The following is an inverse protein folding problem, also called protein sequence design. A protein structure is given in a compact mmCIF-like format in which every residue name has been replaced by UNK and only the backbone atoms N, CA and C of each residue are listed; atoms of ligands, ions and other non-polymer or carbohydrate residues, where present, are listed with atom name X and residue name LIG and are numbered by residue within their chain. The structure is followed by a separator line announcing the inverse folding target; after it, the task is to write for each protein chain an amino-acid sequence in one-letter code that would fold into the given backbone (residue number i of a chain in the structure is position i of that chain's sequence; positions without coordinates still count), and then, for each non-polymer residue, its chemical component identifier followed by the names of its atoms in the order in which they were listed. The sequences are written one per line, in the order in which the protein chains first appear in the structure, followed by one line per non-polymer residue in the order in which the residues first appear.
data_IF_839204241439
#
_entry.id   IF_839204241439
#
_cell.length_a   1.000
_cell.length_b   1.000
_cell.length_c   1.000
_cell.angle_alpha   90.00
_cell.angle_beta   90.00
_cell.angle_gamma   90.00
#
_symmetry.space_group_name_H-M   'P 1'
#
loop_
_entity.id
_entity.type
_entity.pdbx_description
1 polymer ?
#
# COMPACT_ATOMS: atom_id res chain seq x y z
N UNK A 1 -42.90 25.31 21.28
CA UNK A 1 -42.82 23.91 21.43
C UNK A 1 -40.99 23.81 21.25
N UNK A 2 -40.32 23.46 21.72
CA UNK A 2 -38.91 23.73 21.51
C UNK A 2 -38.82 22.30 20.34
N UNK A 3 -38.12 22.25 19.48
CA UNK A 3 -38.38 21.12 18.57
C UNK A 3 -37.04 20.71 19.16
N UNK A 4 -36.46 19.27 19.17
CA UNK A 4 -35.46 18.81 19.51
C UNK A 4 -34.89 18.28 18.31
N UNK A 5 -33.57 18.79 18.41
CA UNK A 5 -32.78 18.67 17.25
C UNK A 5 -32.32 17.16 16.94
N UNK A 6 -32.61 16.23 16.24
CA UNK A 6 -32.40 15.05 15.83
C UNK A 6 -30.79 15.11 16.33
N UNK A 7 -29.90 14.07 16.92
CA UNK A 7 -28.44 13.52 16.84
C UNK A 7 -27.82 13.41 15.69
N UNK A 8 -27.30 14.49 14.91
CA UNK A 8 -26.02 13.74 14.06
C UNK A 8 -25.57 12.50 13.86
N UNK A 9 -25.91 11.61 13.54
CA UNK A 9 -25.32 9.99 13.54
C UNK A 9 -24.16 9.96 12.59
N UNK A 10 -22.99 10.60 12.82
CA UNK A 10 -21.64 9.93 11.87
C UNK A 10 -21.54 8.68 11.32
N UNK A 11 -20.99 8.55 10.07
CA UNK A 11 -20.77 7.29 9.76
C UNK A 11 -19.66 6.80 10.37
N UNK A 12 -19.55 5.27 10.21
CA UNK A 12 -18.49 4.94 11.06
C UNK A 12 -16.44 5.86 10.53
N UNK A 13 -16.20 5.26 11.61
CA UNK A 13 -14.63 5.80 10.78
C UNK A 13 -14.34 4.53 9.90
N UNK A 14 -13.34 4.97 8.74
CA UNK A 14 -12.65 4.11 8.14
C UNK A 14 -11.96 3.06 8.45
N UNK A 15 -11.93 1.48 7.89
CA UNK A 15 -11.03 0.40 8.63
C UNK A 15 -9.63 1.07 8.73
N UNK A 16 -8.97 0.22 9.42
CA UNK A 16 -7.02 0.74 9.91
C UNK A 16 -6.49 -0.38 9.92
N UNK A 17 -5.32 -0.93 9.46
CA UNK A 17 -4.38 -1.94 8.91
C UNK A 17 -4.50 -3.77 10.01
N UNK A 18 -5.85 -3.31 10.83
CA UNK A 18 -5.76 -4.24 11.72
C UNK A 18 -6.96 -5.07 11.35
N UNK A 19 -8.02 -4.21 10.81
CA UNK A 19 -9.46 -4.64 9.91
C UNK A 19 -9.53 -4.71 8.80
N UNK A 20 -8.34 -4.23 7.79
CA UNK A 20 -8.15 -4.63 6.32
C UNK A 20 -8.11 -6.14 5.57
N UNK A 21 -7.88 -6.74 5.32
CA UNK A 21 -7.04 -8.09 4.50
C UNK A 21 -5.50 -7.84 4.58
N UNK A 22 -5.27 -8.71 4.59
CA UNK A 22 -3.57 -8.92 4.45
C UNK A 22 -3.06 -9.71 3.60
N UNK A 23 -4.07 -10.68 2.59
CA UNK A 23 -3.84 -11.50 1.51
C UNK A 23 -5.10 -11.91 0.55
N UNK A 24 -5.03 -12.09 -0.06
CA UNK A 24 -5.94 -12.54 -0.88
C UNK A 24 -6.12 -14.15 -1.36
N UNK A 25 -5.19 -14.86 -0.54
CA UNK A 25 -5.87 -16.15 -0.22
C UNK A 25 -5.08 -16.83 -1.11
N UNK A 26 -4.62 -16.38 -2.10
CA UNK A 26 -3.63 -17.01 -3.51
C UNK A 26 -2.41 -17.39 -2.77
N UNK A 27 -1.63 -18.54 -3.82
CA UNK A 27 -0.17 -18.91 -3.64
C UNK A 27 1.26 -17.97 -4.23
N UNK A 28 1.90 -17.86 -3.55
CA UNK A 28 2.95 -17.23 -3.69
C UNK A 28 3.30 -17.68 -5.36
N UNK A 29 3.22 -16.21 -6.17
CA UNK A 29 3.48 -16.33 -7.99
C UNK A 29 4.98 -17.19 -8.37
N UNK A 30 5.85 -16.48 -6.92
CA UNK A 30 7.51 -16.70 -7.76
C UNK A 30 7.95 -16.77 -6.56
N UNK A 31 8.62 -18.06 -6.49
CA UNK A 31 9.64 -18.07 -5.00
C UNK A 31 10.84 -17.33 -4.70
N UNK A 32 11.07 -16.98 -6.21
CA UNK A 32 12.33 -15.77 -5.79
C UNK A 32 12.82 -13.95 -5.60
N UNK A 33 11.00 -14.06 -5.52
CA UNK A 33 10.20 -12.72 -4.94
C UNK A 33 11.22 -12.62 -3.47
N UNK A 34 10.53 -13.30 -2.37
CA UNK A 34 10.85 -13.31 -1.48
C UNK A 34 12.55 -13.11 -0.36
N UNK A 35 13.58 -14.07 -1.37
CA UNK A 35 14.66 -13.74 -1.02
C UNK A 35 15.54 -12.18 -2.17
N UNK A 36 14.90 -11.82 -3.24
CA UNK A 36 14.91 -10.43 -4.06
C UNK A 36 15.03 -9.43 -2.79
N UNK A 37 13.45 -9.47 -2.16
CA UNK A 37 13.39 -8.40 -1.58
C UNK A 37 13.94 -8.15 -0.17
N UNK A 38 14.17 -9.52 -0.04
CA UNK A 38 15.36 -9.50 1.56
C UNK A 38 16.35 -8.64 1.57
N UNK A 39 17.33 -9.27 0.01
CA UNK A 39 18.52 -8.96 -0.32
C UNK A 39 18.33 -7.70 -0.71
N UNK A 40 17.20 -6.39 -1.30
CA UNK A 40 16.76 -5.51 -1.82
C UNK A 40 16.80 -4.49 -0.11
N UNK A 41 16.41 -4.97 0.88
CA UNK A 41 15.90 -4.76 2.19
C UNK A 41 16.76 -4.21 3.25
N UNK A 42 17.91 -5.55 2.84
CA UNK A 42 19.40 -5.47 3.44
C UNK A 42 20.31 -4.33 3.04
N UNK A 43 20.45 -4.48 1.73
CA UNK A 43 21.30 -3.47 1.12
C UNK A 43 21.28 -1.92 1.00
N UNK A 44 19.72 -1.10 1.23
CA UNK A 44 19.30 -0.17 1.08
C UNK A 44 19.32 0.24 2.71
N UNK A 45 19.24 -0.41 3.97
CA UNK A 45 19.34 -0.70 5.35
C UNK A 45 20.06 0.82 5.88
N UNK A 46 21.70 0.83 5.08
CA UNK A 46 22.93 1.70 5.62
C UNK A 46 22.17 3.28 5.44
N UNK A 47 21.60 3.31 4.23
CA UNK A 47 20.92 4.51 3.25
C UNK A 47 20.02 4.99 4.28
N UNK A 48 18.84 4.59 4.57
CA UNK A 48 17.65 4.77 5.05
C UNK A 48 18.02 4.71 6.82
N UNK A 49 19.09 4.13 7.23
CA UNK A 49 19.48 4.55 8.40
C UNK A 49 20.29 5.88 8.66
N UNK A 50 20.96 6.62 7.48
CA UNK A 50 21.51 8.13 7.56
C UNK A 50 19.83 8.77 7.33
N UNK A 51 19.01 8.74 6.32
CA UNK A 51 17.99 9.87 6.23
C UNK A 51 17.23 9.70 7.44
N UNK A 52 16.92 8.36 8.13
CA UNK A 52 16.01 8.31 9.14
C UNK A 52 16.44 7.65 10.70
N UNK A 53 17.53 8.76 11.27
CA UNK A 53 18.18 7.88 11.96
C UNK A 53 17.39 7.70 13.42
N UNK A 54 16.12 8.04 13.12
CA UNK A 54 15.03 8.09 14.36
C UNK A 54 14.45 6.54 13.65
N UNK A 55 14.43 5.94 12.89
CA UNK A 55 13.32 5.05 12.33
C UNK A 55 12.79 5.05 11.64
N UNK A 56 11.94 6.48 11.55
CA UNK A 56 10.54 7.21 11.15
C UNK A 56 10.35 6.85 9.36
N UNK A 57 10.36 5.24 9.54
CA UNK A 57 10.27 4.69 7.86
C UNK A 57 9.79 3.65 7.84
N UNK A 58 8.62 3.04 7.06
CA UNK A 58 8.57 1.83 6.37
C UNK A 58 8.92 1.20 4.93
N UNK A 59 8.82 -0.18 5.18
CA UNK A 59 9.15 -1.11 4.28
C UNK A 59 8.25 -1.95 4.06
N UNK A 60 7.00 -2.28 3.24
CA UNK A 60 5.85 -3.31 2.39
C UNK A 60 6.91 -4.53 1.86
N UNK A 61 6.72 -5.80 2.22
CA UNK A 61 6.86 -7.02 1.57
C UNK A 61 5.79 -7.89 1.04
N UNK A 62 5.81 -7.92 -0.31
CA UNK A 62 4.28 -8.35 -0.32
C UNK A 62 2.69 -8.31 0.64
N UNK A 63 3.17 -6.98 0.65
CA UNK A 63 1.64 -6.19 1.31
C UNK A 63 0.94 -5.69 0.77
N UNK A 64 -0.27 -5.43 1.40
CA UNK A 64 -1.39 -4.34 0.66
C UNK A 64 -0.90 -2.50 1.08
N UNK A 65 -1.12 -2.27 -0.19
CA UNK A 65 -1.05 -0.69 0.56
C UNK A 65 -2.72 -0.40 -0.35
N UNK A 66 -3.56 -0.06 0.53
CA UNK A 66 -4.73 0.40 0.96
C UNK A 66 -4.73 1.59 0.25
N UNK A 67 -5.62 2.69 -0.82
CA UNK A 67 -5.54 3.95 -1.64
C UNK A 67 -6.99 4.23 -1.88
N UNK A 68 -8.38 3.29 -1.79
CA UNK A 68 -9.67 3.69 -1.77
C UNK A 68 -10.46 2.52 -0.90
N UNK A 69 -11.16 3.27 0.10
CA UNK A 69 -12.24 2.28 0.43
C UNK A 69 -13.26 1.87 -0.82
N UNK A 70 -13.19 0.68 -0.91
CA UNK A 70 -14.09 -0.11 -1.67
C UNK A 70 -14.94 -1.10 -1.07
N UNK A 71 -15.83 -2.49 -1.49
CA UNK A 71 -16.03 -3.47 -1.48
C UNK A 71 -16.22 -3.88 -2.74
N UNK A 72 -15.84 -5.36 -2.02
CA UNK A 72 -14.56 -5.85 -0.99
C UNK A 72 -13.28 -5.30 -1.45
N UNK A 73 -12.70 -4.92 0.52
CA UNK A 73 -11.82 -3.65 0.29
C UNK A 73 -10.48 -4.10 -0.77
N UNK A 74 -10.25 -5.42 -0.95
CA UNK A 74 -8.88 -6.03 -1.84
C UNK A 74 -9.15 -4.95 -3.21
N UNK A 75 -10.11 -4.57 -3.75
CA UNK A 75 -10.65 -3.87 -5.10
C UNK A 75 -9.78 -2.17 -5.08
N UNK A 76 -9.60 -1.52 -3.97
CA UNK A 76 -8.75 -0.17 -3.31
C UNK A 76 -7.52 -0.52 -2.75
N UNK A 77 -6.96 -1.88 -2.57
CA UNK A 77 -5.63 -2.00 -2.37
C UNK A 77 -4.60 -2.50 -3.98
N UNK A 78 -3.13 -2.51 -3.40
CA UNK A 78 -2.34 -2.77 -4.39
C UNK A 78 -1.11 -3.41 -3.50
N UNK A 79 -0.69 -4.56 -4.01
CA UNK A 79 0.14 -5.14 -3.34
C UNK A 79 1.83 -5.60 -4.01
N UNK A 80 2.37 -4.34 -4.21
CA UNK A 80 3.55 -4.38 -4.93
C UNK A 80 4.52 -5.19 -3.91
N UNK A 81 5.53 -6.01 -4.80
CA UNK A 81 6.92 -7.13 -3.99
C UNK A 81 7.01 -6.06 -3.18
N UNK A 82 7.54 -5.16 -3.25
CA UNK A 82 8.46 -4.34 -2.37
C UNK A 82 7.99 -3.17 -2.23
N UNK A 83 8.04 -2.06 -0.92
CA UNK A 83 7.53 -0.34 -1.69
C UNK A 83 8.50 0.08 -0.24
N UNK A 84 8.93 1.64 -0.13
CA UNK A 84 8.84 2.24 0.45
C UNK A 84 8.43 3.89 0.94
N UNK A 85 7.89 3.42 2.42
CA UNK A 85 7.85 5.20 2.55
C UNK A 85 8.18 6.10 4.12
N UNK A 86 8.66 7.24 3.54
CA UNK A 86 9.83 8.01 4.70
C UNK A 86 8.46 8.38 5.59
N UNK A 87 9.33 9.06 6.62
CA UNK A 87 8.66 9.94 7.65
C UNK A 87 7.13 9.67 8.29
N UNK A 88 7.30 7.85 8.49
CA UNK A 88 6.06 7.23 9.15
C UNK A 88 6.49 6.29 10.16
N UNK A 89 5.62 6.44 11.17
CA UNK A 89 6.29 5.49 12.83
C UNK A 89 5.95 3.96 11.94
N UNK A 90 7.49 3.42 12.14
CA UNK A 90 7.25 1.78 12.12
C UNK A 90 6.67 0.67 12.74
N UNK A 91 5.73 1.45 13.85
CA UNK A 91 4.75 0.78 14.01
C UNK A 91 3.20 1.63 14.47
N UNK A 92 1.77 0.81 14.55
CA UNK A 92 1.30 1.37 14.70
C UNK A 92 0.52 0.97 16.34
N UNK A 93 0.12 1.84 17.45
CA UNK A 93 -0.01 1.87 18.42
C UNK A 93 0.89 0.60 19.08
N UNK A 94 1.99 0.97 18.37
CA UNK A 94 2.96 -0.32 18.78
C UNK A 94 2.37 -1.68 18.39
N UNK A 95 1.65 -2.01 17.40
CA UNK A 95 1.56 -3.07 16.72
C UNK A 95 1.91 -3.10 15.31
N UNK A 96 2.48 -4.31 14.84
CA UNK A 96 2.96 -4.22 13.42
C UNK A 96 2.13 -4.14 12.27
N UNK A 97 2.45 -3.35 11.55
CA UNK A 97 1.82 -3.18 10.45
C UNK A 97 1.05 -4.24 9.56
N UNK A 98 0.27 -4.73 9.37
CA UNK A 98 -0.37 -5.65 8.42
C UNK A 98 -0.37 -5.74 7.08
N UNK A 99 -1.00 -3.85 6.48
CA UNK A 99 -1.02 -3.27 5.74
C UNK A 99 -0.71 -2.05 5.65
N UNK A 100 -0.15 -0.96 4.88
CA UNK A 100 0.23 0.23 4.61
C UNK A 100 -1.31 1.04 4.12
N UNK A 101 -2.14 1.87 5.20
CA UNK A 101 -3.32 2.53 4.71
C UNK A 101 -3.23 4.32 4.30
N UNK A 102 -3.25 4.63 3.03
CA UNK A 102 -3.18 5.82 2.97
C UNK A 102 -4.12 6.82 3.41
N UNK A 103 -5.42 6.75 3.38
CA UNK A 103 -6.53 7.47 4.10
C UNK A 103 -6.10 7.12 5.54
N UNK A 104 -5.67 6.82 6.13
CA UNK A 104 -5.10 6.90 7.51
C UNK A 104 -3.72 7.58 7.73
N UNK A 105 -2.91 7.46 6.91
CA UNK A 105 -1.60 8.27 7.20
C UNK A 105 -0.87 9.01 6.10
N UNK A 106 -1.85 9.42 4.91
CA UNK A 106 -1.81 10.63 4.21
C UNK A 106 -0.10 10.90 3.81
N UNK A 107 0.07 9.65 3.52
CA UNK A 107 1.60 9.92 2.77
C UNK A 107 1.92 8.52 2.21
N UNK A 108 1.80 8.93 0.60
CA UNK A 108 2.08 7.90 -0.60
C UNK A 108 3.40 7.05 -0.05
N UNK A 109 3.39 5.83 -0.42
CA UNK A 109 4.83 5.59 -0.74
C UNK A 109 5.41 6.39 -1.77
N UNK A 110 6.81 5.98 -1.37
CA UNK A 110 7.70 6.91 -2.44
C UNK A 110 8.39 6.22 -3.33
N UNK A 111 8.63 4.76 -2.86
CA UNK A 111 9.27 3.66 -4.50
C UNK A 111 8.34 2.42 -3.92
N UNK A 112 7.77 2.14 -5.31
CA UNK A 112 7.22 0.91 -5.10
C UNK A 112 7.33 0.43 -6.32
N UNK A 113 8.03 -1.12 -6.23
CA UNK A 113 8.51 -1.86 -7.01
C UNK A 113 8.18 -3.49 -7.28
N UNK A 114 7.62 -3.71 -8.74
CA UNK A 114 7.59 -4.98 -8.90
C UNK A 114 8.24 -5.90 -9.74
N UNK A 115 8.72 -7.02 -8.78
CA UNK A 115 9.42 -7.61 -9.64
C UNK A 115 8.91 -8.44 -10.74
N UNK A 116 9.64 -8.38 -11.80
CA UNK A 116 9.20 -9.47 -12.85
C UNK A 116 9.48 -10.75 -12.65
N UNK A 117 8.26 -11.47 -13.19
CA UNK A 117 7.96 -12.79 -13.37
C UNK A 117 8.08 -13.61 -14.78
N UNK A 118 8.78 -14.32 -15.15
CA UNK A 118 8.94 -14.81 -16.62
C UNK A 118 9.98 -13.89 -17.03
N UNK A 119 9.67 -13.62 -18.23
CA UNK A 119 9.82 -11.93 -19.43
C UNK A 119 9.89 -10.67 -18.76
N UNK A 120 8.54 -10.24 -18.00
CA UNK A 120 8.39 -9.15 -17.60
C UNK A 120 7.43 -8.40 -18.19
N UNK A 121 6.59 -9.36 -18.95
CA UNK A 121 5.54 -8.50 -19.90
C UNK A 121 4.83 -7.99 -19.24
N UNK A 122 4.29 -8.40 -18.23
CA UNK A 122 3.27 -8.58 -17.24
C UNK A 122 3.32 -7.43 -16.22
N UNK A 123 4.22 -6.80 -15.84
CA UNK A 123 5.10 -6.18 -14.81
C UNK A 123 5.57 -4.62 -15.49
N UNK A 124 5.69 -4.77 -17.23
CA UNK A 124 5.82 -3.68 -17.62
C UNK A 124 4.72 -3.03 -17.72
N UNK A 125 4.90 -1.89 -17.46
CA UNK A 125 3.94 -0.27 -17.30
C UNK A 125 3.82 0.74 -18.68
N UNK A 126 2.23 -0.10 -18.87
CA UNK A 126 1.59 0.11 -19.80
C UNK A 126 0.82 1.58 -19.78
N UNK A 127 0.59 1.80 -18.81
CA UNK A 127 0.27 3.36 -18.26
C UNK A 127 0.74 4.38 -19.48
N UNK A 128 -0.05 4.82 -20.15
CA UNK A 128 0.37 6.02 -21.64
C UNK A 128 0.79 7.13 -20.82
N UNK A 129 1.98 8.15 -21.09
CA UNK A 129 2.01 9.41 -20.73
C UNK A 129 1.74 10.89 -20.60
N UNK A 130 0.17 10.45 -21.75
CA UNK A 130 -0.73 11.37 -21.20
C UNK A 130 -2.12 10.51 -21.06
N UNK A 131 -2.91 11.18 -20.41
CA UNK A 131 -4.19 10.71 -20.23
C UNK A 131 -5.15 11.02 -21.94
N UNK A 132 -6.17 9.33 -21.83
CA UNK A 132 -6.79 9.58 -23.11
C UNK A 132 -7.70 10.47 -22.46
N UNK A 133 -8.71 10.97 -23.51
CA UNK A 133 -10.39 11.48 -22.79
C UNK A 133 -11.26 10.50 -23.11
N UNK A 134 -10.91 9.22 -23.58
CA UNK A 134 -11.75 8.31 -23.87
C UNK A 134 -12.58 7.23 -22.65
N UNK A 135 -13.22 8.04 -21.85
CA UNK A 135 -13.97 7.64 -20.40
C UNK A 135 -14.17 6.33 -20.29
N UNK A 136 -13.33 5.22 -20.04
CA UNK A 136 -13.01 3.96 -19.44
C UNK A 136 -11.99 3.71 -18.81
N UNK A 137 -12.79 3.44 -17.60
CA UNK A 137 -11.92 3.89 -16.18
C UNK A 137 -10.87 2.66 -16.08
N UNK A 138 -9.72 2.59 -16.82
CA UNK A 138 -9.19 1.66 -16.40
C UNK A 138 -8.39 1.79 -15.10
N UNK A 139 -7.96 0.74 -14.49
CA UNK A 139 -7.03 0.97 -12.80
C UNK A 139 -5.70 1.55 -13.62
N UNK A 140 -5.23 2.53 -12.43
CA UNK A 140 -3.89 2.67 -12.43
C UNK A 140 -2.81 1.42 -12.92
N UNK A 141 -1.88 2.00 -13.88
CA UNK A 141 -0.66 0.40 -13.83
C UNK A 141 -1.42 -0.56 -15.13
N UNK A 142 -2.76 -0.63 -15.70
CA UNK A 142 -3.36 -1.57 -16.04
C UNK A 142 -4.13 -1.30 -17.02
#
# INVERSE_FOLDING_TARGET
MTQSIDPVVLPPPFPDHTQLPESDGSFAKNFHKHPQSILLTDSIGPVLQQIHPDGHYAIGQDCGIYWRETDPPEKGAEAPDWFYVPNVPPKLDGEIRRSYVIWREYIAPLIALEFASGNGEEERDQTPLSRSEQGKVTKPGK
#
